data_IF_542548129815
#
_entry.id   IF_542548129815
#
_cell.length_a   1.000
_cell.length_b   1.000
_cell.length_c   1.000
_cell.angle_alpha   90.00
_cell.angle_beta   90.00
_cell.angle_gamma   90.00
#
_symmetry.space_group_name_H-M   'P 1'
#
loop_
_entity.id
_entity.type
_entity.pdbx_description
1 polymer ?
#
# COMPACT_ATOMS: atom_id res chain seq x y z
N UNK A 1 -4.57 8.83 2.84
CA UNK A 1 -6.27 9.24 2.17
C UNK A 1 -6.55 7.30 1.75
N UNK A 2 -7.75 7.37 2.89
CA UNK A 2 -8.37 6.00 2.63
C UNK A 2 -10.01 5.92 1.69
N UNK A 3 -10.29 7.20 0.93
CA UNK A 3 -11.53 7.17 0.61
C UNK A 3 -11.66 7.99 -0.86
N UNK A 4 -11.84 7.66 -1.98
CA UNK A 4 -12.06 8.50 -3.25
C UNK A 4 -12.22 10.13 -3.35
N UNK A 5 -13.07 10.27 -1.89
CA UNK A 5 -13.47 11.43 -1.72
C UNK A 5 -12.09 12.17 -1.12
N UNK A 6 -11.52 12.02 -0.18
CA UNK A 6 -10.26 12.16 0.03
C UNK A 6 -9.39 12.19 -0.55
N UNK A 7 -9.46 12.04 -1.65
CA UNK A 7 -8.16 11.84 -2.65
C UNK A 7 -8.43 13.28 -3.34
N UNK A 8 -10.05 13.07 -3.72
CA UNK A 8 -10.44 14.37 -4.93
C UNK A 8 -10.01 15.85 -4.15
N UNK A 9 -10.02 15.32 -2.99
CA UNK A 9 -9.65 17.22 -2.24
C UNK A 9 -8.03 17.34 -1.70
N UNK A 10 -7.75 16.39 -1.73
CA UNK A 10 -5.95 16.39 -1.27
C UNK A 10 -5.19 15.91 -2.87
N UNK A 11 -5.68 15.67 -4.25
CA UNK A 11 -4.84 15.42 -4.77
C UNK A 11 -4.44 16.63 -5.92
N UNK A 12 -5.02 17.50 -5.72
CA UNK A 12 -4.15 19.29 -6.20
C UNK A 12 -3.26 19.40 -5.64
N UNK A 13 -2.87 19.11 -4.23
CA UNK A 13 -1.81 19.89 -3.00
C UNK A 13 -1.16 18.92 -2.79
N UNK A 14 -1.08 17.59 -3.47
CA UNK A 14 -0.24 16.72 -2.94
C UNK A 14 0.42 16.13 -4.32
N UNK A 15 1.94 15.18 -4.43
CA UNK A 15 2.39 14.72 -4.92
C UNK A 15 2.41 13.36 -4.97
N UNK A 16 2.02 12.99 -4.05
CA UNK A 16 1.77 11.47 -3.60
C UNK A 16 0.69 11.33 -2.51
N UNK A 17 0.41 10.12 -2.65
CA UNK A 17 -1.28 10.26 -1.58
C UNK A 17 -0.41 8.35 -1.12
N UNK A 18 -0.67 8.40 0.32
CA UNK A 18 -0.64 7.31 0.59
C UNK A 18 -1.90 6.65 0.97
N UNK A 19 -2.05 5.14 1.06
CA UNK A 19 -2.69 4.15 1.56
C UNK A 19 -2.24 3.44 2.39
N UNK A 20 -2.65 4.15 3.97
CA UNK A 20 -2.12 3.68 4.96
C UNK A 20 -2.84 2.48 5.44
N UNK A 21 -2.27 1.30 6.08
CA UNK A 21 -2.93 0.24 6.87
C UNK A 21 -3.44 0.87 7.97
N UNK A 22 -3.47 1.92 8.69
CA UNK A 22 -3.87 2.69 9.40
C UNK A 22 -5.30 2.95 9.61
N UNK A 23 -5.90 2.49 8.18
CA UNK A 23 -6.97 2.45 8.04
C UNK A 23 -8.37 1.88 8.60
N UNK A 24 -7.44 0.52 9.89
CA UNK A 24 -8.20 0.44 10.76
C UNK A 24 -8.59 0.72 11.52
N UNK A 25 -7.68 1.54 11.84
CA UNK A 25 -7.91 2.25 13.41
C UNK A 25 -8.98 3.30 12.74
N UNK A 26 -8.18 4.10 11.91
CA UNK A 26 -9.44 5.27 11.56
C UNK A 26 -11.18 4.93 10.64
N UNK A 27 -10.53 4.25 9.82
CA UNK A 27 -11.88 4.24 8.96
C UNK A 27 -13.41 2.99 10.04
N UNK A 28 -12.44 1.75 10.42
CA UNK A 28 -13.04 0.17 10.81
C UNK A 28 -13.03 0.93 12.65
N UNK A 29 -12.28 1.50 13.27
CA UNK A 29 -12.10 1.66 14.88
C UNK A 29 -11.46 0.34 15.61
N UNK A 30 -10.65 -0.28 14.48
CA UNK A 30 -9.88 -1.61 15.88
C UNK A 30 -9.24 -1.32 16.36
N UNK A 31 -8.72 -1.85 17.06
CA UNK A 31 -7.19 -1.54 17.90
C UNK A 31 -5.48 -1.62 17.79
N UNK A 32 -5.67 -2.34 16.22
CA UNK A 32 -4.04 -2.03 15.57
C UNK A 32 -5.09 -2.56 14.22
N UNK A 33 -3.43 -2.32 13.59
CA UNK A 33 -3.74 -3.02 12.04
C UNK A 33 -3.33 -4.53 11.75
N UNK A 34 -2.97 -4.71 12.66
CA UNK A 34 -2.93 -6.38 12.44
C UNK A 34 -4.09 -7.17 11.55
N UNK A 35 -5.42 -7.00 12.14
CA UNK A 35 -6.53 -7.60 10.90
C UNK A 35 -6.69 -6.73 9.57
N UNK A 36 -5.80 -6.08 9.38
CA UNK A 36 -6.17 -5.59 8.27
C UNK A 36 -5.69 -6.63 6.77
N UNK A 37 -6.53 -6.99 5.72
CA UNK A 37 -6.04 -7.90 4.99
C UNK A 37 -5.88 -7.24 3.55
N UNK A 38 -5.55 -8.05 2.70
CA UNK A 38 -4.59 -7.43 1.30
C UNK A 38 -6.23 -7.13 0.73
N UNK A 39 -7.35 -7.46 0.96
CA UNK A 39 -8.89 -6.72 0.17
C UNK A 39 -9.22 -5.46 0.45
N UNK A 40 -9.40 -5.67 2.05
CA UNK A 40 -9.16 -4.24 2.36
C UNK A 40 -8.09 -2.94 2.03
N UNK A 41 -7.00 -3.47 1.52
CA UNK A 41 -5.95 -2.59 1.23
C UNK A 41 -6.31 -2.12 -0.25
N UNK A 42 -6.74 -2.99 -0.88
CA UNK A 42 -7.04 -2.98 -2.48
C UNK A 42 -8.44 -2.39 -3.02
N UNK A 43 -9.44 -2.07 -1.64
CA UNK A 43 -10.67 -1.79 -2.00
C UNK A 43 -10.43 -0.18 -2.08
N UNK A 44 -9.35 0.09 -0.47
CA UNK A 44 -9.61 1.37 -0.09
C UNK A 44 -8.00 1.78 -1.24
N UNK A 45 -7.59 1.66 -1.66
CA UNK A 45 -6.49 1.60 -2.52
C UNK A 45 -7.14 1.96 -4.13
N UNK A 46 -7.83 1.10 -4.47
CA UNK A 46 -8.94 1.51 -5.51
C UNK A 46 -9.77 2.57 -5.91
N UNK A 47 -10.20 2.89 -4.61
CA UNK A 47 -10.69 3.94 -4.18
C UNK A 47 -9.96 5.92 -4.20
N UNK A 48 -9.34 5.88 -3.94
CA UNK A 48 -7.96 6.76 -3.70
C UNK A 48 -7.59 6.65 -5.29
N UNK A 49 -6.95 5.82 -5.69
CA UNK A 49 -6.45 6.20 -7.08
C UNK A 49 -7.80 6.48 -8.57
N UNK A 50 -9.23 6.11 -8.13
CA UNK A 50 -10.34 6.63 -8.71
C UNK A 50 -10.55 8.28 -8.63
N UNK A 51 -10.17 8.45 -6.86
CA UNK A 51 -10.27 9.80 -6.65
C UNK A 51 -8.91 10.64 -7.06
N UNK A 52 -8.04 10.31 -7.81
CA UNK A 52 -6.53 10.79 -8.07
C UNK A 52 -6.13 11.40 -9.72
N UNK A 53 -6.16 12.37 -9.70
CA UNK A 53 -5.35 12.78 -11.30
C UNK A 53 -3.95 13.02 -11.48
N UNK A 54 -3.42 13.66 -10.43
CA UNK A 54 -1.91 14.32 -10.83
C UNK A 54 -0.89 13.69 -9.22
N UNK A 55 -1.66 13.30 -8.34
CA UNK A 55 -0.74 12.30 -7.30
C UNK A 55 -0.78 11.18 -7.43
N UNK A 56 0.77 10.74 -7.37
CA UNK A 56 0.98 9.21 -7.56
C UNK A 56 0.30 8.14 -6.34
N UNK A 57 -0.05 7.20 -6.16
CA UNK A 57 -0.60 6.45 -4.97
C UNK A 57 0.04 5.30 -4.88
N UNK A 58 0.70 5.26 -3.54
CA UNK A 58 1.08 4.31 -2.59
C UNK A 58 0.17 3.17 -1.81
N UNK A 59 0.39 1.91 -1.83
CA UNK A 59 -0.83 1.44 -1.09
C UNK A 59 0.19 0.47 -0.16
N UNK A 60 0.17 0.67 1.26
CA UNK A 60 0.86 -0.15 2.11
C UNK A 60 0.41 -1.67 1.91
N UNK A 61 1.32 -2.34 2.28
CA UNK A 61 1.36 -3.79 2.52
C UNK A 61 0.98 -4.49 4.02
N UNK A 62 -0.40 -4.90 3.95
CA UNK A 62 -0.93 -5.03 5.52
C UNK A 62 0.33 -5.98 6.15
N UNK A 63 -0.13 -6.27 7.53
CA UNK A 63 0.79 -7.41 7.92
C UNK A 63 0.16 -8.78 7.60
N UNK A 64 1.13 -9.73 7.66
CA UNK A 64 0.92 -10.64 7.05
C UNK A 64 1.21 -11.07 5.30
N UNK A 65 1.49 -9.92 4.87
CA UNK A 65 1.30 -10.46 3.18
C UNK A 65 2.31 -10.43 2.80
N UNK A 66 3.88 -10.02 3.60
CA UNK A 66 4.77 -10.11 3.00
C UNK A 66 6.45 -10.53 3.80
N UNK A 67 6.19 -11.01 4.72
CA UNK A 67 7.14 -11.19 5.77
C UNK A 67 7.39 -12.68 5.50
N UNK A 68 6.84 -13.48 5.36
CA UNK A 68 7.24 -15.27 5.18
C UNK A 68 7.72 -15.64 3.93
N UNK A 69 8.18 -14.36 2.75
CA UNK A 69 9.26 -14.37 2.11
C UNK A 69 8.55 -13.54 0.96
N UNK A 70 10.36 -13.86 0.22
CA UNK A 70 10.01 -12.63 -1.12
C UNK A 70 9.32 -12.97 -2.22
N UNK A 71 8.72 -14.19 -2.01
CA UNK A 71 7.96 -15.24 -2.65
C UNK A 71 6.19 -14.30 -2.37
N UNK A 72 5.55 -14.66 -1.37
CA UNK A 72 4.44 -14.41 -1.42
C UNK A 72 4.45 -13.05 -1.22
N UNK A 73 5.28 -12.18 -0.73
CA UNK A 73 5.54 -10.59 -0.69
C UNK A 73 5.52 -10.16 -2.79
N UNK A 74 6.18 -10.93 -3.35
CA UNK A 74 5.82 -10.46 -4.82
C UNK A 74 4.55 -10.66 -5.18
N UNK A 75 3.53 -12.09 -4.93
CA UNK A 75 2.63 -12.75 -4.78
C UNK A 75 0.85 -10.96 -4.08
N UNK A 76 1.14 -10.72 -3.44
CA UNK A 76 0.49 -9.81 -2.58
C UNK A 76 0.80 -8.61 -3.18
N UNK A 77 2.17 -7.95 -3.58
CA UNK A 77 2.34 -6.85 -3.87
C UNK A 77 1.91 -6.78 -5.53
N UNK A 78 1.50 -7.59 -6.07
CA UNK A 78 1.27 -7.66 -7.73
C UNK A 78 -0.05 -7.99 -7.78
N UNK A 79 -0.95 -8.42 -6.82
CA UNK A 79 -2.33 -8.62 -6.23
C UNK A 79 -2.80 -6.92 -5.85
N UNK A 80 -1.98 -6.25 -4.94
CA UNK A 80 -2.50 -4.60 -5.03
C UNK A 80 -2.58 -3.96 -5.98
N UNK A 81 -1.03 -3.93 -6.43
CA UNK A 81 -1.05 -3.27 -7.91
C UNK A 81 -2.16 -3.41 -9.06
N UNK A 82 -2.53 -4.68 -9.15
CA UNK A 82 -3.40 -5.16 -9.96
C UNK A 82 -4.63 -4.37 -9.67
N UNK A 83 -5.04 -5.21 -8.69
CA UNK A 83 -6.48 -4.46 -7.74
C UNK A 83 -7.04 -2.99 -8.18
N UNK A 84 -5.69 -2.13 -7.80
CA UNK A 84 -5.66 -1.14 -7.34
C UNK A 84 -5.49 -0.09 -8.63
N UNK A 85 -4.82 -0.36 -9.85
CA UNK A 85 -3.99 0.77 -10.09
C UNK A 85 -3.22 1.90 -9.79
N UNK A 86 -1.86 1.19 -8.80
CA UNK A 86 -1.81 2.15 -7.83
C UNK A 86 0.47 2.34 -8.23
N UNK A 87 0.30 3.45 -7.86
CA UNK A 87 1.73 3.57 -8.78
C UNK A 87 3.12 2.44 -8.04
N UNK A 88 3.01 2.18 -6.79
CA UNK A 88 3.78 1.53 -5.69
C UNK A 88 3.44 0.75 -4.76
N UNK A 89 3.57 -0.24 -3.62
CA UNK A 89 3.47 -0.48 -2.78
C UNK A 89 4.27 -0.07 -1.48
N UNK A 90 4.17 -0.16 -0.24
CA UNK A 90 5.19 0.24 0.71
C UNK A 90 4.67 -0.84 1.64
N UNK A 91 6.55 -1.28 2.07
CA UNK A 91 6.68 -2.19 3.23
C UNK A 91 7.40 -1.73 4.28
N UNK A 92 7.03 -2.27 5.62
CA UNK A 92 8.15 -2.15 6.37
C UNK A 92 9.17 -3.34 6.99
N UNK A 93 9.51 -3.39 7.55
CA UNK A 93 11.00 -3.96 8.53
C UNK A 93 12.67 -3.62 8.30
N UNK A 94 12.63 -2.46 7.92
CA UNK A 94 13.97 -2.23 7.58
C UNK A 94 15.14 -3.00 7.35
N UNK A 95 16.36 -3.14 7.32
CA UNK A 95 17.48 -3.84 6.71
C UNK A 95 16.91 -5.59 6.78
N UNK A 96 15.98 -5.76 7.75
CA UNK A 96 15.60 -7.00 7.70
C UNK A 96 14.82 -7.46 6.02
N UNK A 97 13.87 -6.46 5.70
CA UNK A 97 13.33 -6.60 4.33
C UNK A 97 14.24 -6.21 2.85
N UNK A 98 15.58 -6.04 3.08
CA UNK A 98 16.08 -5.45 1.86
C UNK A 98 16.19 -6.42 0.98
N UNK A 99 16.53 -7.73 1.37
CA UNK A 99 16.47 -9.01 0.61
C UNK A 99 14.81 -8.93 -0.37
N UNK A 100 13.56 -8.82 0.32
CA UNK A 100 12.60 -8.67 -0.11
C UNK A 100 12.49 -7.69 -1.10
N UNK A 101 13.32 -6.55 -0.45
CA UNK A 101 12.88 -4.91 -1.54
C UNK A 101 13.27 -5.33 -2.76
N UNK A 102 14.78 -6.10 -2.50
CA UNK A 102 15.40 -6.13 -4.00
C UNK A 102 14.94 -7.37 -4.78
N UNK A 103 14.09 -7.97 -4.62
CA UNK A 103 13.04 -9.27 -5.10
C UNK A 103 12.16 -8.59 -5.76
N UNK A 104 11.22 -7.71 -5.10
CA UNK A 104 10.19 -7.13 -5.86
C UNK A 104 10.92 -6.55 -6.74
N UNK A 105 11.82 -5.28 -6.55
CA UNK A 105 12.47 -4.14 -7.49
C UNK A 105 12.82 -4.94 -9.19
N UNK A 106 13.66 -6.12 -8.33
CA UNK A 106 13.85 -6.36 -9.90
C UNK A 106 13.07 -7.35 -10.67
N UNK A 107 11.69 -7.29 -10.23
CA UNK A 107 10.81 -7.76 -10.96
C UNK A 107 9.53 -6.77 -11.37
N UNK A 108 10.25 -5.71 -11.26
CA UNK A 108 8.86 -4.63 -11.73
C UNK A 108 8.08 -4.20 -10.57
N UNK A 109 8.20 -4.33 -9.67
CA UNK A 109 7.34 -3.85 -8.19
C UNK A 109 7.77 -2.71 -7.99
N UNK A 110 7.87 -0.97 -8.25
CA UNK A 110 8.18 -0.57 -7.14
C UNK A 110 7.36 -0.15 -6.46
N UNK A 111 8.99 -0.42 -5.30
CA UNK A 111 8.40 -0.33 -3.50
C UNK A 111 9.31 1.15 -2.95
N UNK A 112 8.41 1.07 -2.09
CA UNK A 112 8.56 2.62 -0.99
C UNK A 112 8.82 1.76 0.28
N UNK A 113 10.23 1.82 0.81
CA UNK A 113 10.74 1.13 2.07
C UNK A 113 10.89 2.27 3.35
N UNK A 114 9.82 1.30 4.33
CA UNK A 114 9.85 2.24 5.66
C UNK A 114 11.08 2.08 6.72
N UNK A 115 12.11 2.86 7.25
CA UNK A 115 13.31 2.78 7.84
C UNK A 115 12.60 3.78 9.45
N UNK A 116 12.51 3.13 10.15
CA UNK A 116 12.18 3.86 11.36
C UNK A 116 11.44 2.92 12.95
#
# INVERSE_FOLDING_TARGET
AYTARQAQLLDAHCDMLLVGDSLAQVIYGLPSTVPVTLEMMANHGAAVVRGSYHAVVVVDMPFGSYEASPEKAFESAAYLLKATGAAAVKLEGGAAMAPTVAFLSQRGIPVMGHVG
#
